data_IF_181448099385
#
_entry.id   IF_181448099385
#
_cell.length_a   1.000
_cell.length_b   1.000
_cell.length_c   1.000
_cell.angle_alpha   90.00
_cell.angle_beta   90.00
_cell.angle_gamma   90.00
#
_symmetry.space_group_name_H-M   'P 1'
#
loop_
_entity.id
_entity.type
_entity.pdbx_description
1 polymer ?
#
# COMPACT_ATOMS: atom_id res chain seq x y z
N UNK A 1 -10.43 -16.72 5.69
CA UNK A 1 -9.09 -16.30 4.78
C UNK A 1 -9.73 -15.15 3.90
N UNK A 2 -9.29 -13.91 4.47
CA UNK A 2 -9.99 -12.22 3.76
C UNK A 2 -8.52 -11.77 3.17
N UNK A 3 -8.13 -11.31 2.03
CA UNK A 3 -7.18 -10.21 1.54
C UNK A 3 -7.64 -8.92 1.27
N UNK A 4 -6.28 -7.56 1.57
CA UNK A 4 -6.81 -6.53 1.31
C UNK A 4 -5.73 -5.90 0.64
N UNK A 5 -5.62 -5.36 -0.07
CA UNK A 5 -4.74 -4.54 -1.05
C UNK A 5 -5.31 -3.25 -1.11
N UNK A 6 -4.07 -2.11 -0.59
CA UNK A 6 -4.51 -0.58 -0.39
C UNK A 6 -2.94 -0.34 -1.13
N UNK A 7 -3.43 0.72 -1.98
CA UNK A 7 -2.20 1.95 -2.02
C UNK A 7 -1.96 2.39 -0.91
N UNK A 8 -0.25 2.55 -1.01
CA UNK A 8 0.71 2.99 0.15
C UNK A 8 1.53 4.17 -0.32
N UNK A 9 1.39 4.35 -1.89
CA UNK A 9 2.20 5.42 -2.71
C UNK A 9 3.63 5.26 -2.33
N UNK A 10 4.30 6.34 -2.84
CA UNK A 10 6.33 6.19 -2.70
C UNK A 10 6.35 7.00 -1.47
N UNK A 11 6.09 6.70 -0.54
CA UNK A 11 6.74 7.06 1.14
C UNK A 11 8.32 6.96 1.40
N UNK A 12 8.52 8.19 0.27
CA UNK A 12 10.29 8.29 0.91
C UNK A 12 10.49 9.21 1.50
N UNK A 13 9.52 9.98 2.08
CA UNK A 13 10.32 11.33 3.24
C UNK A 13 9.56 11.06 4.60
N UNK A 14 9.74 12.21 5.67
CA UNK A 14 10.01 11.50 6.91
C UNK A 14 7.96 11.95 7.40
N UNK A 15 7.41 12.79 6.59
CA UNK A 15 6.35 12.66 6.64
C UNK A 15 5.65 11.91 6.14
N UNK A 16 5.65 11.34 4.84
CA UNK A 16 5.15 9.93 4.11
C UNK A 16 5.23 8.74 5.12
N UNK A 17 6.13 8.53 5.92
CA UNK A 17 6.84 7.34 6.63
C UNK A 17 5.77 7.49 8.11
N UNK A 18 5.90 8.28 8.69
CA UNK A 18 4.51 8.49 9.56
C UNK A 18 3.39 7.99 9.35
N UNK A 19 2.78 8.84 8.00
CA UNK A 19 1.72 8.17 7.20
C UNK A 19 1.39 6.90 6.85
N UNK A 20 2.35 5.93 6.78
CA UNK A 20 2.54 4.67 6.64
C UNK A 20 2.89 3.75 7.68
N UNK A 21 3.29 4.51 8.69
CA UNK A 21 3.43 4.00 10.14
C UNK A 21 1.59 4.01 10.69
N UNK A 22 1.05 5.14 10.70
CA UNK A 22 -0.05 5.37 10.89
C UNK A 22 -1.16 4.32 10.41
N UNK A 23 -0.93 4.18 8.99
CA UNK A 23 -1.99 3.25 8.22
C UNK A 23 -1.63 1.71 8.60
N UNK A 24 -0.58 1.06 8.72
CA UNK A 24 0.09 -0.03 9.12
C UNK A 24 -0.87 -0.10 10.53
N UNK A 25 -0.56 0.60 11.48
CA UNK A 25 -0.82 0.14 12.80
C UNK A 25 -2.51 0.65 12.72
N UNK A 26 -3.00 1.46 11.82
CA UNK A 26 -4.71 1.36 11.73
C UNK A 26 -5.36 -0.15 11.08
N UNK A 27 -4.69 -0.83 10.55
CA UNK A 27 -4.92 -2.23 9.95
C UNK A 27 -4.73 -2.81 10.64
N UNK A 28 -3.73 -3.13 11.25
CA UNK A 28 -3.57 -4.02 12.59
C UNK A 28 -4.46 -4.18 13.36
N UNK A 29 -5.18 -2.78 13.97
CA UNK A 29 -6.07 -2.84 15.00
C UNK A 29 -7.50 -3.41 14.51
N UNK A 30 -7.55 -3.58 13.02
CA UNK A 30 -8.89 -4.31 13.08
C UNK A 30 -8.63 -5.35 11.99
N UNK A 31 -7.10 -6.19 12.91
CA UNK A 31 -7.10 -7.69 12.78
C UNK A 31 -6.56 -7.91 11.39
N UNK A 32 -6.11 -6.96 10.67
CA UNK A 32 -5.43 -7.42 9.58
C UNK A 32 -3.90 -7.39 9.69
N UNK A 33 -3.47 -8.60 9.39
CA UNK A 33 -1.70 -8.89 8.89
C UNK A 33 -1.34 -8.54 7.75
N UNK A 34 -0.37 -7.31 8.36
CA UNK A 34 0.49 -6.87 7.03
C UNK A 34 1.20 -7.98 6.43
N UNK A 35 1.03 -8.29 5.29
CA UNK A 35 2.19 -9.48 4.24
C UNK A 35 2.80 -9.25 3.35
N UNK A 36 2.63 -8.52 2.47
CA UNK A 36 3.88 -8.44 1.22
C UNK A 36 3.71 -6.76 0.91
N UNK A 37 4.85 -5.78 0.11
CA UNK A 37 4.36 -4.78 -0.65
C UNK A 37 4.81 -5.75 -2.49
N UNK A 38 4.20 -5.36 -3.19
CA UNK A 38 4.42 -4.67 -4.89
C UNK A 38 4.59 -3.70 -4.65
N UNK A 39 5.71 -3.14 -6.03
CA UNK A 39 5.30 -1.73 -7.11
C UNK A 39 4.59 -2.15 -8.54
N UNK A 40 3.92 -1.32 -8.39
CA UNK A 40 2.91 -1.29 -9.64
C UNK A 40 3.54 -0.33 -10.81
N UNK A 41 3.56 0.06 -12.26
CA UNK A 41 3.50 1.05 -12.72
C UNK A 41 2.42 1.60 -12.79
N UNK A 42 1.62 2.93 -12.43
CA UNK A 42 0.16 3.17 -12.94
C UNK A 42 0.38 3.61 -14.80
N UNK A 43 -0.46 2.84 -15.28
CA UNK A 43 -0.68 3.27 -16.63
C UNK A 43 -1.77 4.14 -17.17
N UNK A 44 -1.58 5.27 -17.34
CA UNK A 44 -3.08 6.40 -17.32
C UNK A 44 -3.31 5.84 -19.08
N UNK A 45 -4.58 6.76 -18.79
CA UNK A 45 -4.94 6.55 -20.28
C UNK A 45 -4.59 6.74 -21.74
N UNK A 46 -4.80 5.74 -22.48
CA UNK A 46 -3.91 5.90 -23.98
C UNK A 46 -2.52 5.07 -23.28
N UNK A 47 -2.24 4.69 -22.40
CA UNK A 47 -0.93 3.39 -22.05
C UNK A 47 0.20 4.32 -21.79
N UNK A 48 0.43 5.42 -21.14
CA UNK A 48 1.32 6.36 -20.88
C UNK A 48 1.65 6.14 -19.18
N UNK A 49 2.78 6.15 -19.21
CA UNK A 49 3.28 5.74 -17.97
C UNK A 49 3.06 7.00 -16.67
N UNK A 50 2.11 6.66 -15.67
CA UNK A 50 2.49 7.82 -14.83
C UNK A 50 3.18 7.97 -13.34
N UNK A 51 3.77 6.37 -14.12
CA UNK A 51 4.94 6.50 -12.39
C UNK A 51 4.49 5.06 -11.93
N UNK A 52 5.78 5.23 -10.69
CA UNK A 52 5.36 3.77 -9.53
C UNK A 52 4.83 4.35 -8.57
N UNK A 53 3.74 3.32 -8.39
CA UNK A 53 3.09 3.10 -6.87
C UNK A 53 3.33 1.94 -6.61
N UNK A 54 3.16 1.73 -4.93
CA UNK A 54 3.29 0.59 -4.22
C UNK A 54 1.95 0.33 -3.68
N UNK A 55 1.66 -0.93 -3.54
CA UNK A 55 0.21 -1.67 -2.86
C UNK A 55 0.94 -2.35 -1.93
N UNK A 56 0.26 -2.27 -0.76
CA UNK A 56 0.86 -3.28 0.27
C UNK A 56 -0.86 -4.79 0.63
N UNK A 57 -0.64 -5.67 0.45
CA UNK A 57 -1.48 -6.71 1.06
C UNK A 57 -1.56 -6.91 2.79
N UNK A 58 -2.49 -6.94 2.51
CA UNK A 58 -3.26 -7.76 3.94
C UNK A 58 -3.80 -8.86 3.93
N UNK A 59 -3.50 -9.66 4.97
CA UNK A 59 -4.35 -10.92 5.32
C UNK A 59 -5.01 -11.03 6.41
N UNK A 60 -6.24 -11.77 6.72
CA UNK A 60 -7.00 -12.10 7.85
C UNK A 60 -8.05 -13.81 7.84
N UNK A 61 -7.58 -14.52 8.76
CA UNK A 61 -8.19 -15.18 8.80
C UNK A 61 -9.76 -15.19 8.62
#
# INVERSE_FOLDING_TARGET
MQYKVESIGAAFNDKNITALSDLLTKQSSQGWEFHSVFSVQKTGCLGNNEGTTYLAVYRKE
#
